data_IF_913618846625
#
_entry.id   IF_913618846625
#
_cell.length_a   1.000
_cell.length_b   1.000
_cell.length_c   1.000
_cell.angle_alpha   90.00
_cell.angle_beta   90.00
_cell.angle_gamma   90.00
#
_symmetry.space_group_name_H-M   'P 1'
#
loop_
_entity.id
_entity.type
_entity.pdbx_description
1 polymer ?
#
# COMPACT_ATOMS: atom_id res chain seq x y z
N UNK A 1 10.92 -10.62 21.92
CA UNK A 1 10.46 -10.38 20.72
C UNK A 1 9.59 -9.61 20.35
N UNK A 2 9.85 -8.72 19.94
CA UNK A 2 8.32 -8.33 18.60
C UNK A 2 8.60 -9.27 17.03
N UNK A 3 7.69 -9.87 16.97
CA UNK A 3 7.06 -10.59 15.87
C UNK A 3 7.33 -9.29 14.62
N UNK A 4 8.36 -9.34 13.91
CA UNK A 4 7.91 -9.06 12.53
C UNK A 4 6.82 -9.44 12.37
N UNK A 5 5.49 -9.22 12.13
CA UNK A 5 4.62 -9.65 11.14
C UNK A 5 5.10 -9.45 9.58
N UNK A 6 5.79 -10.32 9.01
CA UNK A 6 6.01 -10.70 7.85
C UNK A 6 4.64 -10.30 6.64
N UNK A 7 4.37 -9.43 6.23
CA UNK A 7 3.36 -9.73 5.10
C UNK A 7 3.12 -10.40 4.06
N UNK A 8 2.57 -11.18 4.11
CA UNK A 8 2.47 -12.53 3.27
C UNK A 8 2.04 -11.92 1.67
N UNK A 9 2.77 -12.34 0.49
CA UNK A 9 2.38 -12.38 -0.77
C UNK A 9 1.10 -11.93 -1.41
N UNK A 10 0.43 -12.81 -0.64
CA UNK A 10 -1.49 -12.80 -1.36
C UNK A 10 -1.87 -11.36 -0.72
N UNK A 11 -1.28 -10.65 0.80
CA UNK A 11 -2.10 -9.84 0.80
C UNK A 11 -1.64 -8.72 0.59
N UNK A 12 0.00 -8.56 0.32
CA UNK A 12 0.53 -7.55 -0.56
C UNK A 12 -0.34 -7.55 -1.82
N UNK A 13 0.02 -8.03 -2.45
CA UNK A 13 -0.91 -8.59 -4.27
C UNK A 13 -2.59 -7.93 -3.97
N UNK A 14 -3.19 -8.73 -2.69
CA UNK A 14 -4.38 -8.19 -2.83
C UNK A 14 -4.89 -6.59 -2.29
N UNK A 15 -3.50 -5.88 -1.71
CA UNK A 15 -3.40 -4.27 -1.48
C UNK A 15 -3.13 -3.75 -2.80
N UNK A 16 -2.21 -4.14 -3.08
CA UNK A 16 -1.41 -3.71 -4.60
C UNK A 16 -3.01 -3.30 -5.25
N UNK A 17 -4.13 -4.12 -5.47
CA UNK A 17 -4.93 -4.73 -6.12
C UNK A 17 -6.00 -3.33 -6.17
N UNK A 18 -6.39 -3.06 -4.27
CA UNK A 18 -7.01 -2.02 -3.70
C UNK A 18 -6.08 -1.02 -4.58
N UNK A 19 -4.98 -0.37 -4.20
CA UNK A 19 -4.44 0.51 -4.41
C UNK A 19 -4.66 1.14 -5.76
N UNK A 20 -4.45 0.25 -6.99
CA UNK A 20 -4.42 0.33 -8.24
C UNK A 20 -5.84 0.21 -8.29
N UNK A 21 -6.71 0.05 -7.98
CA UNK A 21 -8.22 0.61 -7.68
C UNK A 21 -8.67 2.03 -7.92
N UNK A 22 -8.09 2.04 -6.61
CA UNK A 22 -8.42 3.40 -5.65
C UNK A 22 -7.33 4.75 -6.72
N UNK A 23 -6.57 4.73 -7.21
CA UNK A 23 -6.04 5.53 -8.41
C UNK A 23 -6.27 5.53 -9.25
N UNK A 24 -6.73 4.40 -9.96
CA UNK A 24 -7.94 4.83 -11.49
C UNK A 24 -8.90 5.14 -10.91
N UNK A 25 -9.74 5.23 -10.37
CA UNK A 25 -11.00 5.89 -9.82
C UNK A 25 -10.96 6.91 -9.51
N UNK A 26 -9.56 7.84 -8.90
CA UNK A 26 -9.13 8.99 -8.49
C UNK A 26 -9.11 9.77 -10.11
N UNK A 27 -8.00 9.17 -10.99
CA UNK A 27 -7.78 9.40 -12.56
C UNK A 27 -8.99 9.76 -13.08
N UNK A 28 -10.03 8.45 -13.19
CA UNK A 28 -11.15 9.25 -13.51
C UNK A 28 -12.31 9.47 -13.44
N UNK A 29 -12.45 10.36 -12.03
CA UNK A 29 -13.03 11.28 -11.68
C UNK A 29 -12.69 12.45 -11.91
N UNK A 30 -13.43 13.09 -12.19
CA UNK A 30 -13.80 14.65 -12.43
C UNK A 30 -14.42 15.41 -11.24
N UNK A 31 -13.89 15.08 -9.87
CA UNK A 31 -13.84 15.41 -9.11
C UNK A 31 -13.23 16.69 -8.28
N UNK A 32 -13.73 18.02 -8.06
CA UNK A 32 -12.75 18.56 -6.89
C UNK A 32 -13.20 18.15 -5.81
N UNK A 33 -12.27 17.59 -5.22
CA UNK A 33 -12.13 16.94 -3.17
C UNK A 33 -12.27 18.81 -2.64
N UNK A 34 -12.72 18.20 -1.34
CA UNK A 34 -12.34 19.21 -0.54
C UNK A 34 -10.58 19.00 0.27
N UNK A 35 -10.15 19.63 0.75
CA UNK A 35 -9.01 19.48 1.99
C UNK A 35 -9.53 18.21 3.07
N UNK A 36 -10.23 17.77 3.27
CA UNK A 36 -10.92 16.88 4.45
C UNK A 36 -10.80 15.65 3.24
N UNK A 37 -11.53 15.18 2.18
CA UNK A 37 -11.42 14.45 1.03
C UNK A 37 -10.37 14.28 0.68
N UNK A 38 -9.39 15.24 0.63
CA UNK A 38 -7.76 14.53 -0.02
C UNK A 38 -6.98 14.29 1.14
N UNK A 39 -7.22 14.26 2.64
CA UNK A 39 -6.56 13.83 3.31
C UNK A 39 -6.78 12.30 3.88
N UNK A 40 -8.58 12.03 3.53
CA UNK A 40 -8.83 10.84 3.84
C UNK A 40 -8.24 9.73 2.93
N UNK A 41 -8.38 10.26 1.56
CA UNK A 41 -8.24 9.59 0.37
C UNK A 41 -6.38 9.58 0.43
N UNK A 42 -5.49 10.29 1.02
CA UNK A 42 -4.17 10.33 1.18
C UNK A 42 -4.05 9.09 2.39
N UNK A 43 -4.48 9.20 3.12
CA UNK A 43 -5.05 8.26 4.56
C UNK A 43 -5.30 6.50 3.68
N UNK A 44 -5.95 6.16 2.68
CA UNK A 44 -6.53 5.02 2.20
C UNK A 44 -5.49 4.69 1.42
N UNK A 45 -4.75 6.00 0.32
CA UNK A 45 -3.82 5.25 0.27
C UNK A 45 -2.19 4.70 0.74
N UNK A 46 -2.09 5.58 1.27
CA UNK A 46 -0.91 5.07 2.59
C UNK A 46 -1.91 3.73 3.08
N UNK A 47 -2.62 3.42 4.00
CA UNK A 47 -3.22 2.22 4.55
C UNK A 47 -3.09 0.49 3.61
N UNK A 48 -3.17 1.16 2.01
CA UNK A 48 -2.87 0.34 0.98
C UNK A 48 -1.82 0.14 0.77
N UNK A 49 -0.72 1.07 0.64
CA UNK A 49 0.94 0.90 0.17
C UNK A 49 1.82 0.18 1.35
N UNK A 50 1.45 0.98 2.91
CA UNK A 50 2.18 0.44 3.90
C UNK A 50 2.42 -0.91 3.93
N UNK A 51 1.26 -1.71 3.29
CA UNK A 51 1.83 -3.43 3.36
C UNK A 51 2.25 -4.15 2.65
N UNK A 52 2.07 -3.48 0.81
CA UNK A 52 2.96 -3.34 -0.06
C UNK A 52 4.79 -3.00 0.14
N UNK A 53 5.19 -1.88 0.81
CA UNK A 53 6.16 -1.74 1.00
C UNK A 53 7.09 -2.76 2.07
N UNK A 54 6.51 -3.02 3.02
CA UNK A 54 6.92 -4.30 3.77
C UNK A 54 7.10 -5.09 3.37
N UNK A 55 6.27 -5.59 2.57
CA UNK A 55 6.85 -6.91 1.96
C UNK A 55 7.63 -6.79 0.57
N UNK A 56 7.66 -5.93 -0.07
CA UNK A 56 8.66 -5.41 -0.73
C UNK A 56 10.46 -5.70 -0.15
N UNK A 57 10.55 -4.45 1.23
CA UNK A 57 11.52 -4.54 1.61
C UNK A 57 11.78 -5.82 2.40
N UNK A 58 11.23 -6.73 2.56
CA UNK A 58 11.64 -8.05 3.73
C UNK A 58 11.93 -8.85 2.21
N UNK A 59 11.31 -9.03 1.12
CA UNK A 59 12.03 -9.17 -0.16
C UNK A 59 12.97 -9.06 -0.67
N UNK A 60 13.33 -7.99 -1.05
CA UNK A 60 14.56 -7.10 -0.76
C UNK A 60 15.79 -7.62 0.36
N UNK A 61 15.68 -7.64 1.49
CA UNK A 61 16.55 -8.36 2.52
C UNK A 61 16.95 -9.78 2.08
N UNK A 62 15.59 -10.71 1.91
CA UNK A 62 16.24 -12.48 1.63
C UNK A 62 16.91 -12.30 0.38
N UNK A 63 16.49 -11.53 -0.52
CA UNK A 63 17.65 -11.45 -2.04
C UNK A 63 18.82 -10.78 -1.90
N UNK A 64 18.97 -9.97 -1.14
CA UNK A 64 20.42 -9.41 -0.67
C UNK A 64 21.16 -10.37 0.59
N UNK A 65 20.90 -11.30 0.88
CA UNK A 65 21.44 -12.32 2.16
C UNK A 65 21.82 -11.39 3.66
N UNK A 66 21.05 -10.10 3.63
CA UNK A 66 21.51 -9.47 4.79
C UNK A 66 19.99 -10.24 5.67
N UNK A 67 20.34 -11.04 6.75
CA UNK A 67 19.48 -11.66 7.91
C UNK A 67 18.37 -10.51 8.83
#
# INVERSE_FOLDING_TARGET
MKANESVPLDIATHKAGQLNALLLLMFESNIELDTTDEKELLGLALDLAGPIAVHLLEREAVQNGTP
#
